data_IF_873448747208
#
_entry.id   IF_873448747208
#
_cell.length_a   1.000
_cell.length_b   1.000
_cell.length_c   1.000
_cell.angle_alpha   90.00
_cell.angle_beta   90.00
_cell.angle_gamma   90.00
#
_symmetry.space_group_name_H-M   'P 1'
#
loop_
_entity.id
_entity.type
_entity.pdbx_description
1 polymer ?
#
# COMPACT_ATOMS: atom_id res chain seq x y z
N UNK A 1 -12.71 -4.05 18.44
CA UNK A 1 -13.30 -2.70 17.73
C UNK A 1 -13.33 -3.47 16.21
N UNK A 2 -13.34 -3.71 14.79
CA UNK A 2 -13.12 -4.05 13.36
C UNK A 2 -11.23 -3.28 13.05
N UNK A 3 -10.37 -3.97 12.83
CA UNK A 3 -8.83 -3.54 12.56
C UNK A 3 -9.24 -3.64 10.71
N UNK A 4 -9.18 -2.69 10.28
CA UNK A 4 -8.81 -2.11 9.00
C UNK A 4 -7.11 -1.85 8.74
N UNK A 5 -6.77 -2.71 7.63
CA UNK A 5 -5.36 -1.99 6.74
C UNK A 5 -5.40 -1.32 5.94
N UNK A 6 -5.52 -0.59 5.52
CA UNK A 6 -4.18 0.29 3.95
C UNK A 6 -3.35 -0.04 3.58
N UNK A 7 -3.14 -0.01 2.50
CA UNK A 7 -1.83 -0.79 1.97
C UNK A 7 -1.90 -0.52 -0.07
N UNK A 8 -0.23 -0.01 0.08
CA UNK A 8 0.06 0.03 -1.18
C UNK A 8 1.30 -0.37 -1.81
N UNK A 9 1.62 -0.22 -3.06
CA UNK A 9 2.97 -1.08 -3.25
C UNK A 9 3.87 0.25 -4.55
N UNK A 10 5.23 0.56 -4.38
CA UNK A 10 5.89 1.26 -5.29
C UNK A 10 7.10 0.29 -5.39
N UNK A 11 7.09 0.30 -6.39
CA UNK A 11 8.48 -0.53 -7.15
C UNK A 11 9.07 0.21 -8.27
N UNK A 12 10.32 -0.26 -8.10
CA UNK A 12 11.18 0.58 -9.07
C UNK A 12 11.40 2.27 -9.05
N UNK A 13 11.96 2.83 -10.05
CA UNK A 13 12.60 4.29 -10.18
C UNK A 13 11.39 5.15 -10.03
N UNK A 14 10.24 4.76 -8.84
CA UNK A 14 9.12 5.90 -9.14
C UNK A 14 9.68 7.16 -8.82
N UNK A 15 9.51 8.28 -9.40
CA UNK A 15 10.27 9.85 -9.76
C UNK A 15 9.94 10.33 -8.49
N UNK A 16 9.17 10.08 -7.68
CA UNK A 16 8.80 10.91 -6.03
C UNK A 16 7.70 10.04 -5.82
N UNK A 17 7.74 9.77 -5.10
CA UNK A 17 6.87 8.61 -3.41
C UNK A 17 5.89 9.75 -3.42
N UNK A 18 4.67 9.72 -3.91
CA UNK A 18 3.20 10.14 -3.73
C UNK A 18 2.25 8.99 -2.94
N UNK A 19 2.52 9.48 -1.89
CA UNK A 19 1.58 8.15 -1.23
C UNK A 19 0.70 8.57 -0.26
N UNK A 20 -0.93 8.42 -0.58
CA UNK A 20 -2.03 8.79 -0.03
C UNK A 20 -1.96 9.48 1.44
N UNK A 21 -1.93 10.99 1.65
CA UNK A 21 -1.86 10.82 3.17
C UNK A 21 -3.86 11.20 3.06
N UNK A 22 -4.02 9.54 3.89
CA UNK A 22 -5.27 8.84 4.04
C UNK A 22 -5.28 9.36 5.70
N UNK A 23 -6.60 10.21 6.23
CA UNK A 23 -6.67 10.40 7.24
C UNK A 23 -7.74 9.80 8.12
N UNK A 24 -7.78 8.22 8.72
CA UNK A 24 -8.66 7.90 9.29
C UNK A 24 -8.42 6.64 10.55
N UNK A 25 -8.75 7.07 11.80
CA UNK A 25 -9.01 6.67 12.49
C UNK A 25 -9.21 5.16 12.44
N UNK A 26 -8.13 4.58 12.96
CA UNK A 26 -7.95 2.97 13.87
C UNK A 26 -7.64 2.28 12.10
N UNK A 27 -6.69 2.75 11.23
CA UNK A 27 -6.32 1.84 10.19
C UNK A 27 -4.85 2.21 10.21
N UNK A 28 -4.33 1.26 10.60
CA UNK A 28 -3.22 0.31 10.00
C UNK A 28 -2.75 0.31 8.28
N UNK A 29 -0.88 1.53 8.22
CA UNK A 29 -0.73 1.81 7.01
C UNK A 29 0.37 1.10 6.57
N UNK A 30 0.47 0.36 5.67
CA UNK A 30 1.67 -0.48 5.04
C UNK A 30 2.14 0.16 2.87
N UNK A 31 2.89 0.17 2.91
CA UNK A 31 3.86 0.61 1.74
C UNK A 31 4.84 -0.56 1.64
N UNK A 32 4.45 -1.57 0.44
CA UNK A 32 5.29 -2.49 -0.02
C UNK A 32 6.25 -1.59 -0.89
N UNK A 33 7.54 -1.87 -1.16
CA UNK A 33 8.35 -1.18 -1.71
C UNK A 33 10.28 -1.48 -1.93
N UNK A 34 10.66 -1.54 -2.96
CA UNK A 34 12.09 -2.09 -3.20
C UNK A 34 13.06 -0.55 -2.36
N UNK A 35 12.43 0.33 -2.78
CA UNK A 35 13.30 1.75 -2.49
C UNK A 35 13.60 2.15 -0.81
N UNK A 36 14.72 2.48 -0.80
CA UNK A 36 14.78 3.08 0.61
C UNK A 36 14.31 4.21 0.74
N UNK A 37 12.75 4.66 1.19
CA UNK A 37 12.01 5.94 1.41
C UNK A 37 11.71 5.74 2.88
N UNK A 38 11.31 6.85 3.39
CA UNK A 38 10.70 7.35 4.39
C UNK A 38 9.32 7.89 4.45
N UNK A 39 8.26 7.30 4.97
CA UNK A 39 7.47 8.02 4.98
C UNK A 39 6.61 8.45 6.26
N UNK A 40 6.22 9.58 6.93
CA UNK A 40 5.36 9.86 7.80
C UNK A 40 4.04 9.05 8.23
N UNK A 41 3.44 9.06 6.86
CA UNK A 41 2.17 7.76 7.10
C UNK A 41 1.61 6.37 6.63
N UNK A 42 2.77 6.26 6.42
CA UNK A 42 2.85 4.38 6.32
C UNK A 42 3.91 3.78 6.86
N UNK A 43 4.01 2.60 7.57
CA UNK A 43 4.94 1.67 8.19
C UNK A 43 5.43 0.96 6.37
N UNK A 44 6.63 1.23 6.26
CA UNK A 44 7.67 0.74 4.92
C UNK A 44 7.68 -0.28 5.01
N UNK A 45 7.43 -1.73 4.32
CA UNK A 45 7.58 -3.07 4.09
C UNK A 45 8.12 -3.16 3.21
N UNK A 46 9.85 -3.32 3.24
CA UNK A 46 11.01 -3.77 2.47
C UNK A 46 10.33 -5.04 2.07
N UNK A 47 10.54 -5.37 0.40
CA UNK A 47 10.41 -6.42 -0.40
C UNK A 47 10.95 -6.58 -1.70
N UNK A 48 11.65 -7.80 -1.57
CA UNK A 48 12.41 -8.06 -3.24
C UNK A 48 11.68 -8.84 -4.06
N UNK A 49 10.86 -8.00 -5.27
CA UNK A 49 10.54 -9.05 -6.31
C UNK A 49 11.40 -8.92 -7.35
N UNK A 50 12.56 -8.47 -7.63
CA UNK A 50 13.36 -9.52 -8.37
C UNK A 50 12.83 -10.37 -9.29
N UNK A 51 12.79 -11.18 -8.70
CA UNK A 51 12.31 -12.65 -9.14
C UNK A 51 10.72 -12.69 -9.69
N UNK A 52 10.08 -11.60 -9.56
CA UNK A 52 8.81 -12.07 -9.67
C UNK A 52 8.58 -11.78 -11.51
N UNK A 53 9.39 -10.00 -11.96
CA UNK A 53 9.37 -9.76 -13.10
C UNK A 53 10.17 -7.99 -12.51
N UNK A 54 11.15 -7.79 -13.82
CA UNK A 54 11.45 -6.10 -13.62
C UNK A 54 10.39 -5.08 -13.79
N UNK A 55 9.35 -5.89 -14.52
CA UNK A 55 7.91 -4.74 -14.57
C UNK A 55 7.20 -4.51 -13.48
N UNK A 56 7.66 -3.17 -13.16
CA UNK A 56 6.65 -2.47 -11.69
C UNK A 56 5.78 -2.98 -11.66
N UNK A 57 4.20 -3.17 -12.92
CA UNK A 57 3.06 -2.99 -12.48
C UNK A 57 2.61 -4.30 -12.43
N UNK A 58 3.70 -5.11 -12.71
CA UNK A 58 3.49 -6.84 -11.98
C UNK A 58 3.99 -6.99 -10.95
N UNK A 59 5.04 -6.49 -10.43
CA UNK A 59 5.46 -6.34 -9.04
C UNK A 59 3.74 -5.34 -7.96
N UNK A 60 3.44 -4.62 -8.12
CA UNK A 60 2.65 -4.22 -7.52
C UNK A 60 0.83 -5.04 -8.17
N UNK A 61 1.20 -5.64 -9.16
CA UNK A 61 -0.49 -6.60 -8.82
C UNK A 61 -0.09 -7.61 -8.09
N UNK A 62 1.19 -7.76 -7.70
CA UNK A 62 1.52 -9.43 -6.63
C UNK A 62 0.96 -8.92 -5.48
N UNK A 63 1.21 -7.93 -5.13
CA UNK A 63 1.30 -7.02 -3.51
C UNK A 63 -0.14 -6.95 -3.56
N UNK A 64 -0.95 -6.28 -4.61
CA UNK A 64 -2.54 -5.84 -4.67
C UNK A 64 -3.50 -7.61 -4.57
N UNK A 65 -2.36 -8.69 -4.94
CA UNK A 65 -3.41 -9.88 -5.60
C UNK A 65 -3.08 -10.60 -4.18
N UNK A 66 -2.26 -10.99 -3.63
CA UNK A 66 -1.00 -12.13 -2.85
C UNK A 66 -1.13 -11.64 -1.70
N UNK A 67 -0.95 -10.41 -0.84
CA UNK A 67 -0.44 -9.99 0.83
C UNK A 67 -1.51 -9.84 1.28
N UNK A 68 -3.06 -9.24 0.85
CA UNK A 68 -3.99 -10.04 1.67
C UNK A 68 -4.03 -10.91 2.42
N UNK A 69 -4.04 -12.32 1.74
CA UNK A 69 -4.20 -13.43 2.25
C UNK A 69 -3.42 -14.25 3.01
N UNK A 70 -2.12 -13.65 2.66
CA UNK A 70 -0.23 -14.20 3.57
C UNK A 70 -0.37 -13.23 4.78
N UNK A 71 -0.47 -11.77 4.95
CA UNK A 71 -0.19 -11.11 5.76
C UNK A 71 -1.24 -10.70 6.22
N UNK A 72 -2.74 -10.25 5.88
CA UNK A 72 -3.72 -9.51 6.64
C UNK A 72 -4.83 -10.98 7.74
N UNK A 73 -4.34 -12.05 7.61
CA UNK A 73 -5.28 -13.05 8.99
C UNK A 73 -6.03 -12.17 9.78
N UNK A 74 -5.08 -10.82 10.60
CA UNK A 74 -5.65 -10.15 11.91
C UNK A 74 -6.40 -9.16 11.59
N UNK A 75 -6.63 -8.77 10.37
CA UNK A 75 -7.53 -7.87 9.47
C UNK A 75 -8.95 -8.18 9.14
N UNK A 76 -9.67 -7.04 9.22
CA UNK A 76 -11.47 -7.75 9.05
C UNK A 76 -11.53 -7.48 7.64
N UNK A 77 -10.92 -6.21 7.06
CA UNK A 77 -10.58 -5.41 6.12
C UNK A 77 -9.82 -4.87 5.33
N UNK A 78 -8.97 -5.68 3.99
CA UNK A 78 -7.82 -4.52 3.71
C UNK A 78 -8.03 -3.88 2.52
N UNK A 79 -7.61 -2.61 1.90
CA UNK A 79 -7.92 -1.69 0.70
C UNK A 79 -6.30 -1.25 0.57
N UNK A 80 -6.64 -1.97 -0.96
CA UNK A 80 -5.63 -1.67 -1.59
C UNK A 80 -5.71 0.12 -2.41
N UNK A 81 -4.65 0.64 -1.99
CA UNK A 81 -5.34 2.15 -2.96
C UNK A 81 -3.81 1.99 -4.33
N UNK A 82 -4.22 2.53 -5.14
CA UNK A 82 -3.23 2.23 -6.42
C UNK A 82 -3.04 3.55 -6.99
N UNK A 83 -1.85 4.18 -7.58
CA UNK A 83 -1.24 4.94 -7.43
C UNK A 83 -1.87 6.39 -7.91
N UNK A 84 -2.95 5.65 -9.36
CA UNK A 84 -3.43 6.70 -10.16
C UNK A 84 -4.63 7.66 -9.60
N UNK A 85 -4.70 7.58 -8.41
CA UNK A 85 -5.77 8.02 -7.54
C UNK A 85 -5.42 9.46 -7.09
N UNK A 86 -6.44 10.87 -7.39
CA UNK A 86 -5.60 12.01 -6.54
C UNK A 86 -5.40 11.55 -5.42
N UNK A 87 -4.23 12.47 -4.70
CA UNK A 87 -3.68 12.48 -3.37
C UNK A 87 -4.06 12.76 -2.39
N UNK A 88 -5.50 12.92 -2.05
CA UNK A 88 -6.56 13.19 -0.97
C UNK A 88 -7.83 12.04 -1.20
N UNK A 89 -7.86 11.31 -0.04
CA UNK A 89 -8.89 10.49 -0.35
C UNK A 89 -9.68 10.16 1.62
N UNK A 90 -11.04 11.02 1.56
CA UNK A 90 -11.51 10.88 2.51
C UNK A 90 -12.88 9.74 2.52
N UNK A 91 -12.42 8.96 3.13
CA UNK A 91 -13.84 7.58 3.38
C UNK A 91 -14.91 7.99 3.93
N UNK A 92 -14.83 9.72 4.57
CA UNK A 92 -16.39 10.43 5.74
C UNK A 92 -17.12 10.37 4.58
N UNK A 93 -16.78 10.50 3.33
CA UNK A 93 -17.57 11.40 1.95
C UNK A 93 -18.18 10.55 1.05
N UNK A 94 -17.85 9.16 1.39
CA UNK A 94 -18.52 8.15 0.42
C UNK A 94 -19.47 7.25 1.27
N UNK A 95 -19.37 7.26 2.61
CA UNK A 95 -20.06 6.26 3.47
C UNK A 95 -21.85 7.05 3.90
#
# INVERSE_FOLDING_TARGET
>A
MKKFVLYTAVFGRANKSRTHDVVTPNVDKFCFTDMNIGHGTYQIKKMDLSHISPIAVRQQRFVKICIPDEIFDNYEYSVYVDRKHPLLLDFDYYV
#
